data_IF_287021314411
#
_entry.id   IF_287021314411
#
_cell.length_a   1.000
_cell.length_b   1.000
_cell.length_c   1.000
_cell.angle_alpha   90.00
_cell.angle_beta   90.00
_cell.angle_gamma   90.00
#
_symmetry.space_group_name_H-M   'P 1'
#
loop_
_entity.id
_entity.type
_entity.pdbx_description
1 polymer ?
#
# COMPACT_ATOMS: atom_id res chain seq x y z
N UNK A 1 -11.60 27.34 -6.67
CA UNK A 1 -12.66 26.73 -6.15
C UNK A 1 -12.38 25.45 -6.38
N UNK A 2 -11.83 24.51 -5.34
CA UNK A 2 -11.59 22.99 -5.74
C UNK A 2 -12.84 22.09 -5.98
N UNK A 3 -13.35 21.60 -6.78
CA UNK A 3 -14.60 21.02 -7.05
C UNK A 3 -14.50 19.28 -6.54
N UNK A 4 -13.30 19.00 -6.90
CA UNK A 4 -12.80 17.02 -6.66
C UNK A 4 -11.25 16.81 -6.28
N UNK A 5 -11.57 16.14 -5.24
CA UNK A 5 -10.13 16.10 -4.85
C UNK A 5 -9.70 14.52 -4.57
N UNK A 6 -8.76 14.07 -4.66
CA UNK A 6 -8.23 12.40 -4.35
C UNK A 6 -7.10 12.64 -3.59
N UNK A 7 -7.40 11.91 -1.93
CA UNK A 7 -6.70 11.65 -1.23
C UNK A 7 -5.90 10.08 -0.94
N UNK A 8 -4.43 10.53 -1.08
CA UNK A 8 -3.57 9.00 -0.94
C UNK A 8 -3.65 9.03 0.46
N UNK A 9 -4.68 8.25 1.02
CA UNK A 9 -4.88 7.54 2.19
C UNK A 9 -4.06 6.02 2.57
N UNK A 10 -4.09 5.24 3.46
CA UNK A 10 -3.86 3.90 3.65
C UNK A 10 -4.77 3.23 4.12
N UNK A 11 -4.00 1.92 4.11
CA UNK A 11 -4.66 0.90 4.80
C UNK A 11 -4.16 0.64 6.26
N UNK A 12 -3.36 1.68 6.46
CA UNK A 12 -3.07 1.72 8.28
C UNK A 12 -4.14 2.62 8.91
N UNK A 13 -5.06 3.46 8.56
CA UNK A 13 -6.08 3.76 9.27
C UNK A 13 -7.20 2.91 9.99
N UNK A 14 -7.01 1.35 9.45
CA UNK A 14 -7.94 0.51 9.99
C UNK A 14 -7.39 0.13 11.43
N UNK A 15 -6.37 0.58 11.43
CA UNK A 15 -5.44 0.23 12.88
C UNK A 15 -5.23 -1.56 13.04
N UNK A 16 -5.13 -2.10 14.16
CA UNK A 16 -5.11 -3.52 13.98
C UNK A 16 -6.95 -4.54 13.66
N UNK A 17 -7.07 -4.46 12.41
CA UNK A 17 -8.16 -4.84 12.01
C UNK A 17 -8.46 -6.63 12.81
N UNK A 18 -9.89 -6.80 12.82
CA UNK A 18 -9.91 -8.14 13.66
C UNK A 18 -10.40 -9.24 12.80
N UNK A 19 -10.15 -9.02 11.08
CA UNK A 19 -10.87 -9.96 10.67
C UNK A 19 -10.14 -9.58 8.94
N UNK A 20 -9.31 -10.51 8.07
CA UNK A 20 -9.00 -10.50 7.16
C UNK A 20 -9.39 -11.40 5.79
N UNK A 21 -9.73 -10.80 4.92
CA UNK A 21 -8.66 -9.74 4.45
C UNK A 21 -9.55 -8.46 4.88
N UNK A 22 -9.34 -7.62 4.98
CA UNK A 22 -10.16 -6.49 5.36
C UNK A 22 -10.66 -5.55 3.95
N UNK A 23 -11.99 -5.25 4.65
CA UNK A 23 -12.83 -4.02 3.72
C UNK A 23 -13.48 -3.31 4.03
N UNK A 24 -14.01 -2.34 3.22
CA UNK A 24 -14.42 -0.81 3.86
C UNK A 24 -15.17 -0.94 4.86
N UNK A 25 -15.95 -2.18 5.45
CA UNK A 25 -16.69 -2.27 6.34
C UNK A 25 -15.92 -2.36 7.97
N UNK A 26 -14.64 -2.57 7.39
CA UNK A 26 -13.85 -3.08 8.89
C UNK A 26 -13.77 -1.30 9.77
N UNK A 27 -13.85 -1.42 10.85
CA UNK A 27 -13.73 -0.50 12.22
C UNK A 27 -12.53 0.11 11.59
N UNK A 28 -12.23 1.30 11.85
CA UNK A 28 -11.38 2.59 11.83
C UNK A 28 -11.14 2.10 13.38
N UNK A 29 -9.98 1.82 13.61
CA UNK A 29 -9.25 1.43 14.88
C UNK A 29 -8.64 2.63 15.27
N UNK A 30 -7.86 2.44 16.63
CA UNK A 30 -6.83 3.50 16.96
C UNK A 30 -5.53 3.05 15.86
N UNK A 31 -4.93 4.11 15.64
CA UNK A 31 -3.83 4.23 14.58
C UNK A 31 -2.91 3.46 15.33
N UNK A 32 -1.67 2.81 14.88
CA UNK A 32 -0.88 2.13 15.69
C UNK A 32 0.34 2.76 15.35
N UNK A 33 0.74 4.01 14.03
CA UNK A 33 1.40 4.47 14.58
C UNK A 33 1.16 6.19 14.38
N UNK A 34 2.41 6.90 14.36
CA UNK A 34 1.87 8.40 13.45
C UNK A 34 1.69 8.74 12.25
N UNK A 35 2.15 7.84 11.45
CA UNK A 35 1.64 7.98 9.97
C UNK A 35 0.62 7.21 9.66
N UNK A 36 -0.07 6.38 10.55
CA UNK A 36 -1.48 6.01 10.39
C UNK A 36 -2.72 7.24 11.36
N UNK A 37 -2.00 7.52 11.84
CA UNK A 37 -2.65 8.88 12.70
C UNK A 37 -2.90 9.81 11.91
N UNK A 38 -2.29 10.50 11.15
CA UNK A 38 -1.91 11.21 9.99
C UNK A 38 -3.09 10.97 9.17
N UNK A 39 -3.25 9.85 8.13
CA UNK A 39 -4.05 9.58 7.70
C UNK A 39 -5.15 9.24 7.96
N UNK A 40 -5.97 8.98 9.23
CA UNK A 40 -6.86 9.02 10.03
C UNK A 40 -7.60 10.49 9.94
N UNK A 41 -6.15 11.19 10.39
CA UNK A 41 -6.60 12.96 10.78
C UNK A 41 -7.02 13.59 9.36
N UNK A 42 -6.72 13.25 8.18
CA UNK A 42 -6.44 13.74 7.19
C UNK A 42 -7.47 13.53 6.24
N UNK A 43 -8.46 12.00 6.48
CA UNK A 43 -10.04 11.53 5.84
C UNK A 43 -11.00 12.55 6.92
N UNK A 44 -10.61 12.51 8.19
CA UNK A 44 -11.60 13.50 9.46
C UNK A 44 -11.87 14.59 8.36
N UNK A 45 -10.75 15.23 8.50
CA UNK A 45 -10.85 16.86 7.88
C UNK A 45 -11.05 16.98 6.22
N UNK A 46 -10.90 15.83 5.70
CA UNK A 46 -11.42 15.88 4.38
C UNK A 46 -12.68 15.50 4.37
N UNK A 47 -13.33 15.01 5.11
CA UNK A 47 -14.86 14.07 5.15
C UNK A 47 -15.92 15.39 5.47
N UNK A 48 -15.26 16.24 6.49
CA UNK A 48 -15.71 17.21 7.48
C UNK A 48 -15.40 18.67 6.38
N UNK A 49 -14.87 18.55 5.66
CA UNK A 49 -14.68 19.85 4.26
C UNK A 49 -15.42 19.28 3.55
N UNK A 50 -15.72 18.57 2.94
CA UNK A 50 -16.48 18.25 1.66
C UNK A 50 -18.13 18.77 2.56
N UNK A 51 -18.39 18.65 3.81
CA UNK A 51 -20.02 18.59 4.25
C UNK A 51 -19.79 20.02 4.19
N UNK A 52 -18.72 21.03 4.87
CA UNK A 52 -18.77 22.52 4.82
C UNK A 52 -18.79 22.99 3.59
N UNK A 53 -18.17 22.67 2.61
CA UNK A 53 -17.87 23.77 1.27
C UNK A 53 -18.79 22.87 0.05
N UNK A 54 -19.31 21.39 0.07
CA UNK A 54 -19.66 20.88 -1.26
C UNK A 54 -18.85 20.80 -1.84
N UNK A 55 -17.60 19.92 -1.65
CA UNK A 55 -16.90 19.53 -2.67
C UNK A 55 -16.74 17.79 -2.63
N UNK A 56 -16.37 17.21 -3.66
CA UNK A 56 -16.10 16.34 -3.73
C UNK A 56 -15.03 15.29 -3.06
N UNK A 57 -14.84 13.89 -2.38
CA UNK A 57 -13.53 13.37 -2.42
C UNK A 57 -13.51 12.17 -2.79
N UNK A 58 -12.18 11.43 -2.51
CA UNK A 58 -12.19 10.40 -2.55
C UNK A 58 -10.76 9.64 -2.20
N UNK A 59 -10.78 8.90 -0.88
CA UNK A 59 -9.52 8.53 -0.20
C UNK A 59 -9.55 7.02 -0.67
N UNK A 60 -8.30 7.00 -1.34
CA UNK A 60 -7.70 6.35 -1.52
C UNK A 60 -6.62 5.09 -0.28
N UNK A 61 -7.17 4.01 -0.10
CA UNK A 61 -6.07 3.50 1.17
C UNK A 61 -5.63 2.29 0.22
N UNK A 62 -4.21 3.19 0.52
CA UNK A 62 -3.26 1.25 -0.34
C UNK A 62 -2.89 0.79 0.91
N UNK A 63 -2.27 -0.34 0.36
CA UNK A 63 -1.84 -1.53 0.67
C UNK A 63 -0.50 -1.29 0.43
N UNK A 64 0.42 -2.43 0.56
CA UNK A 64 1.80 -1.97 0.08
C UNK A 64 1.99 -1.91 -1.73
N UNK A 65 2.50 -0.71 -1.91
CA UNK A 65 2.69 -0.20 -3.48
C UNK A 65 4.53 -0.94 -4.20
N UNK A 66 4.24 -1.94 -4.99
CA UNK A 66 5.50 -2.14 -5.40
C UNK A 66 5.78 -2.09 -7.14
N UNK A 67 6.72 -2.17 -7.44
CA UNK A 67 7.23 -2.35 -9.10
C UNK A 67 7.58 -1.54 -9.51
N UNK A 68 7.59 -1.49 -10.80
CA UNK A 68 7.86 -0.22 -11.66
C UNK A 68 7.57 -0.07 -13.12
N UNK A 69 7.18 0.87 -13.77
CA UNK A 69 7.05 1.15 -14.95
C UNK A 69 7.76 0.31 -15.81
N UNK A 70 7.16 -0.81 -16.74
CA UNK A 70 7.52 -1.30 -18.02
C UNK A 70 8.62 -0.17 -18.86
N UNK A 71 8.55 1.10 -18.68
CA UNK A 71 9.46 1.88 -19.23
C UNK A 71 10.70 1.77 -18.57
N UNK A 72 10.78 0.99 -17.82
CA UNK A 72 12.40 1.20 -16.66
C UNK A 72 12.38 2.96 -16.13
N UNK A 73 11.77 3.78 -16.87
CA UNK A 73 12.23 5.13 -16.73
C UNK A 73 11.23 5.64 -15.17
N UNK A 74 10.85 4.55 -14.82
CA UNK A 74 10.23 4.96 -13.15
C UNK A 74 9.71 4.05 -12.23
N UNK A 75 10.58 4.00 -10.91
CA UNK A 75 10.73 2.68 -10.21
C UNK A 75 11.22 3.29 -8.57
N UNK A 76 11.08 2.46 -7.64
CA UNK A 76 11.11 2.66 -6.51
C UNK A 76 12.78 2.86 -6.43
N UNK A 77 13.46 4.38 -5.70
CA UNK A 77 14.80 4.52 -5.64
C UNK A 77 15.12 5.47 -4.29
N UNK A 78 14.94 4.58 -3.04
CA UNK A 78 14.96 5.08 -1.47
C UNK A 78 16.35 6.06 -1.38
N UNK A 79 15.91 6.91 -0.64
CA UNK A 79 17.29 8.08 -0.35
C UNK A 79 17.88 7.06 0.31
N UNK A 80 19.09 6.84 1.01
CA UNK A 80 19.63 5.88 2.00
C UNK A 80 19.12 4.41 2.26
N UNK A 81 18.85 4.34 3.69
CA UNK A 81 18.30 3.18 3.73
C UNK A 81 16.33 2.81 3.72
N UNK A 82 16.33 2.06 3.10
CA UNK A 82 14.86 1.25 2.40
C UNK A 82 14.09 0.86 3.54
N UNK A 83 12.85 1.42 4.23
CA UNK A 83 11.85 1.31 4.51
C UNK A 83 10.96 0.23 3.81
N UNK A 84 11.18 -0.35 2.61
CA UNK A 84 10.19 -1.50 2.77
C UNK A 84 10.74 -2.35 2.06
N UNK A 85 10.31 -3.83 1.81
CA UNK A 85 10.62 -5.20 1.35
C UNK A 85 11.32 -5.00 0.07
N UNK A 86 10.81 -4.95 -0.68
CA UNK A 86 11.30 -4.62 -2.49
C UNK A 86 12.34 -4.02 -2.84
N UNK A 87 13.24 -2.36 -2.40
CA UNK A 87 13.99 -2.12 -2.28
C UNK A 87 15.28 -2.86 -1.85
N UNK A 88 15.14 -3.10 -0.51
CA UNK A 88 16.12 -4.25 0.01
C UNK A 88 15.84 -6.07 -0.72
N UNK A 89 15.09 -6.19 -1.33
CA UNK A 89 15.29 -7.82 -2.43
C UNK A 89 16.23 -6.39 -3.57
N UNK A 90 15.90 -6.22 -4.12
CA UNK A 90 16.69 -5.60 -5.70
C UNK A 90 17.60 -4.84 -5.28
N UNK A 91 17.87 -3.92 -4.41
CA UNK A 91 19.14 -3.86 -3.76
C UNK A 91 20.48 -5.04 -3.34
N UNK A 92 19.78 -6.26 -2.68
CA UNK A 92 20.41 -7.15 -2.23
C UNK A 92 21.09 -7.78 -3.51
N UNK A 93 19.38 -8.55 -4.22
CA UNK A 93 20.25 -8.69 -5.72
C UNK A 93 21.43 -7.87 -6.45
N UNK A 94 21.64 -6.84 -6.64
CA UNK A 94 22.19 -5.72 -7.42
C UNK A 94 23.76 -6.11 -6.88
N UNK A 95 23.62 -6.78 -5.32
CA UNK A 95 25.11 -6.69 -4.88
C UNK A 95 25.45 -5.49 -4.03
N UNK A 96 24.16 -4.52 -3.71
CA UNK A 96 24.44 -3.10 -3.21
C UNK A 96 24.58 -3.61 -1.75
N UNK A 97 23.65 -4.72 -1.24
CA UNK A 97 23.49 -5.41 -0.27
C UNK A 97 23.99 -6.51 0.04
N UNK A 98 24.97 -7.11 1.04
CA UNK A 98 25.49 -8.16 1.52
C UNK A 98 24.26 -9.31 1.57
N UNK A 99 23.45 -9.01 2.40
CA UNK A 99 21.97 -10.07 2.96
C UNK A 99 21.19 -9.27 2.83
N UNK A 100 19.65 -10.12 2.84
CA UNK A 100 18.66 -9.49 3.35
C UNK A 100 18.01 -9.80 4.57
N UNK A 101 17.81 -9.32 5.63
CA UNK A 101 16.85 -9.65 6.74
C UNK A 101 15.69 -10.05 6.41
N UNK A 102 15.00 -10.91 7.00
CA UNK A 102 13.70 -11.41 6.98
C UNK A 102 13.69 -11.90 8.44
N UNK A 103 12.83 -10.59 8.99
CA UNK A 103 12.23 -10.38 10.47
C UNK A 103 11.16 -11.41 10.78
N UNK A 104 11.14 -12.12 11.74
CA UNK A 104 10.62 -13.21 12.26
C UNK A 104 10.30 -14.95 11.38
N UNK A 105 10.10 -15.94 11.93
CA UNK A 105 9.24 -17.39 11.52
C UNK A 105 8.33 -18.03 12.31
N UNK A 106 7.74 -16.99 13.14
CA UNK A 106 7.20 -17.56 14.09
C UNK A 106 5.57 -16.83 14.07
N UNK A 107 5.62 -15.84 12.97
CA UNK A 107 4.11 -15.78 12.56
C UNK A 107 3.09 -16.56 12.70
N UNK A 108 1.67 -16.66 12.60
CA UNK A 108 0.99 -17.35 12.95
C UNK A 108 0.17 -17.54 10.77
N UNK A 109 1.14 -17.75 9.78
CA UNK A 109 1.94 -17.77 8.35
C UNK A 109 1.85 -19.10 7.58
N UNK A 110 1.88 -19.52 6.63
CA UNK A 110 2.30 -20.92 5.83
C UNK A 110 3.50 -20.80 6.16
N UNK A 111 4.29 -20.03 6.43
CA UNK A 111 5.69 -19.96 6.17
C UNK A 111 6.58 -19.22 7.37
N UNK A 112 5.58 -18.77 8.63
CA UNK A 112 6.13 -18.35 9.29
C UNK A 112 6.22 -16.60 9.61
N UNK A 113 6.22 -16.62 7.93
CA UNK A 113 6.83 -14.86 7.83
C UNK A 113 5.74 -14.48 7.99
N UNK A 114 5.76 -12.35 7.71
CA UNK A 114 4.38 -12.09 7.87
C UNK A 114 4.08 -11.72 6.69
N UNK A 115 2.88 -11.95 6.23
CA UNK A 115 1.94 -11.55 5.00
C UNK A 115 1.45 -9.88 5.02
N UNK A 116 1.50 -9.69 3.63
CA UNK A 116 1.38 -8.36 3.19
C UNK A 116 0.62 -8.74 1.79
N UNK A 117 -0.95 -7.25 1.89
CA UNK A 117 -1.09 -7.33 0.19
C UNK A 117 -0.21 -6.29 -0.83
N UNK A 118 -0.03 -6.87 -1.98
CA UNK A 118 0.72 -5.97 -2.69
C UNK A 118 0.12 -5.35 -3.60
N UNK A 119 0.40 -4.20 -4.14
CA UNK A 119 -0.26 -3.45 -5.41
C UNK A 119 0.60 -3.23 -6.41
N UNK A 120 0.74 -3.50 -7.58
CA UNK A 120 1.50 -2.62 -8.60
C UNK A 120 1.65 -1.50 -8.62
N UNK A 121 2.48 -0.21 -9.29
CA UNK A 121 2.27 0.73 -8.60
C UNK A 121 1.83 1.77 -10.11
N UNK A 122 1.75 0.77 -11.22
CA UNK A 122 0.72 0.97 -12.40
C UNK A 122 -0.93 0.69 -11.95
N UNK A 123 -1.24 -0.07 -11.55
CA UNK A 123 -2.52 -0.56 -10.97
C UNK A 123 -3.02 0.46 -9.74
N UNK A 124 -2.17 0.93 -8.46
CA UNK A 124 -2.58 2.20 -7.96
C UNK A 124 -2.75 3.65 -8.89
N UNK A 125 -1.91 3.45 -9.85
CA UNK A 125 -2.00 4.91 -10.74
C UNK A 125 -3.04 4.36 -11.61
N UNK A 126 -3.74 3.70 -12.07
CA UNK A 126 -5.39 3.17 -13.03
C UNK A 126 -6.09 3.44 -11.62
N UNK A 127 -6.02 3.23 -10.44
CA UNK A 127 -7.04 3.28 -9.23
C UNK A 127 -7.28 4.70 -9.13
N UNK A 128 -6.52 5.48 -9.29
CA UNK A 128 -6.43 7.31 -8.89
C UNK A 128 -6.98 7.78 -10.15
N UNK A 129 -6.40 7.50 -11.56
CA UNK A 129 -7.65 7.85 -12.67
C UNK A 129 -8.56 7.51 -12.67
N UNK A 130 -9.24 6.18 -12.39
CA UNK A 130 -10.57 5.82 -12.19
C UNK A 130 -11.02 6.64 -11.26
N UNK A 131 -10.44 6.78 -9.89
CA UNK A 131 -11.39 7.22 -8.71
C UNK A 131 -11.48 9.10 -9.40
N UNK A 132 -10.60 9.84 -10.12
CA UNK A 132 -10.73 10.93 -10.80
C UNK A 132 -12.20 11.33 -11.67
N UNK A 133 -12.08 10.20 -12.44
CA UNK A 133 -13.20 9.66 -13.64
C UNK A 133 -14.57 9.82 -13.07
N UNK A 134 -14.58 9.18 -11.44
CA UNK A 134 -15.80 8.66 -10.94
C UNK A 134 -16.53 10.01 -10.39
N UNK A 135 -15.68 10.93 -10.07
CA UNK A 135 -15.92 12.71 -9.30
C UNK A 135 -16.12 13.07 -10.71
N UNK A 136 -15.65 13.12 -11.62
CA UNK A 136 -15.79 14.22 -12.78
C UNK A 136 -16.67 13.92 -13.62
N UNK A 137 -17.43 12.75 -13.88
CA UNK A 137 -18.53 12.41 -14.39
C UNK A 137 -19.99 11.69 -13.28
N UNK A 138 -19.87 12.72 -12.02
CA UNK A 138 -20.41 12.77 -10.47
C UNK A 138 -21.11 11.08 -10.56
N UNK A 139 -20.55 10.67 -10.47
CA UNK A 139 -20.64 8.78 -10.07
C UNK A 139 -20.67 8.33 -8.58
N UNK A 140 -20.30 9.68 -8.30
CA UNK A 140 -20.21 9.30 -6.56
C UNK A 140 -21.51 9.27 -5.72
N UNK A 141 -21.70 8.23 -5.04
CA UNK A 141 -22.80 8.76 -3.63
C UNK A 141 -22.99 9.32 -2.96
N UNK A 142 -21.51 9.55 -2.61
CA UNK A 142 -21.62 10.51 -1.22
C UNK A 142 -20.39 11.57 -1.48
N UNK A 143 -20.60 12.61 -0.95
CA UNK A 143 -19.32 13.72 -1.30
C UNK A 143 -18.00 13.55 -0.86
N UNK A 144 -18.22 12.59 0.09
CA UNK A 144 -16.86 11.74 0.71
C UNK A 144 -16.50 10.18 0.67
N UNK A 145 -16.29 9.51 -0.40
CA UNK A 145 -15.88 8.08 -0.16
C UNK A 145 -14.90 7.54 -0.07
N UNK A 146 -14.06 6.22 0.47
CA UNK A 146 -13.31 5.55 0.44
C UNK A 146 -12.94 4.04 -0.34
N UNK A 147 -12.05 3.38 -0.75
CA UNK A 147 -11.74 2.58 -1.54
C UNK A 147 -10.73 2.00 -1.11
N UNK A 148 -10.53 0.90 -0.29
CA UNK A 148 -8.97 -0.14 -0.80
C UNK A 148 -8.63 -0.41 -1.77
N UNK A 149 -7.33 -0.41 -1.87
CA UNK A 149 -6.26 -0.28 -3.20
C UNK A 149 -5.34 -1.34 -2.61
N UNK A 150 -5.88 -2.76 -3.36
CA UNK A 150 -5.07 -4.30 -2.77
C UNK A 150 -5.22 -4.99 -4.18
N UNK A 151 -4.81 -5.86 -3.68
CA UNK A 151 -5.13 -7.40 -4.35
C UNK A 151 -6.03 -8.02 -4.30
N UNK A 152 -6.31 -8.11 -2.57
CA UNK A 152 -7.31 -8.75 -2.18
C UNK A 152 -6.75 -10.38 -2.05
N UNK A 153 -5.29 -10.57 -2.37
CA UNK A 153 -4.14 -11.34 -1.82
C UNK A 153 -3.20 -11.29 -1.04
N UNK A 154 -3.02 -11.63 -0.11
CA UNK A 154 -1.15 -11.60 0.35
C UNK A 154 -0.59 -11.96 -0.22
N UNK A 155 0.81 -11.83 -0.09
CA UNK A 155 1.94 -12.61 -0.32
C UNK A 155 2.91 -12.27 1.41
N UNK A 156 3.25 -13.89 1.53
CA UNK A 156 4.80 -13.68 2.45
C UNK A 156 6.08 -13.17 1.88
N UNK A 157 6.76 -12.91 3.14
CA UNK A 157 8.22 -12.45 2.81
C UNK A 157 8.65 -13.38 1.61
N UNK A 158 8.34 -14.57 2.35
CA UNK A 158 9.51 -15.76 1.32
C UNK A 158 8.66 -15.91 0.23
N UNK A 159 7.28 -15.87 0.43
CA UNK A 159 6.58 -16.39 -1.44
C UNK A 159 7.42 -14.60 -2.14
N UNK A 160 7.66 -13.60 -1.92
CA UNK A 160 7.75 -12.53 -1.98
C UNK A 160 9.62 -12.76 -2.70
N UNK A 161 9.92 -13.64 -2.26
CA UNK A 161 11.81 -13.97 -2.11
C UNK A 161 12.11 -14.97 -3.27
N UNK A 162 11.10 -15.88 -3.32
CA UNK A 162 10.81 -16.84 -4.03
C UNK A 162 10.39 -16.25 -5.75
N UNK A 163 9.20 -15.51 -5.47
CA UNK A 163 8.89 -15.34 -6.47
C UNK A 163 9.80 -14.18 -7.38
N UNK A 164 10.71 -13.41 -6.91
CA UNK A 164 11.95 -12.54 -7.24
C UNK A 164 12.68 -13.29 -8.20
N UNK A 165 12.92 -14.57 -7.05
CA UNK A 165 14.49 -15.24 -7.52
C UNK A 165 14.04 -16.02 -9.08
N UNK A 166 12.39 -16.50 -8.80
CA UNK A 166 12.12 -16.91 -10.49
C UNK A 166 12.33 -16.15 -10.99
N UNK A 167 12.13 -15.10 -11.38
CA UNK A 167 11.28 -13.85 -12.42
C UNK A 167 12.41 -13.30 -12.92
N UNK A 168 13.46 -13.25 -11.90
CA UNK A 168 15.27 -12.31 -11.95
C UNK A 168 16.32 -13.59 -12.54
N UNK A 169 16.01 -14.85 -12.20
CA UNK A 169 17.10 -15.87 -12.04
C UNK A 169 18.25 -15.58 -11.29
N UNK A 170 18.36 -14.72 -10.08
CA UNK A 170 18.81 -14.31 -9.01
C UNK A 170 18.93 -14.89 -8.18
N UNK A 171 19.62 -15.80 -7.34
CA UNK A 171 19.28 -16.00 -6.10
C UNK A 171 19.99 -15.41 -5.20
N UNK A 172 18.90 -14.80 -3.83
CA UNK A 172 19.06 -14.29 -2.98
C UNK A 172 19.33 -14.53 -1.75
N UNK A 173 20.65 -13.69 -1.58
CA UNK A 173 21.28 -14.43 0.05
C UNK A 173 20.61 -13.74 1.21
N UNK A 174 19.60 -14.26 1.83
CA UNK A 174 18.81 -13.94 2.63
C UNK A 174 18.95 -14.74 4.13
N UNK A 175 18.60 -14.13 5.58
CA UNK A 175 19.09 -14.89 6.83
C UNK A 175 17.63 -14.30 7.67
N UNK A 176 16.97 -15.25 8.37
CA UNK A 176 15.78 -14.94 8.95
C UNK A 176 16.74 -14.40 10.71
N UNK A 177 16.08 -13.69 10.88
CA UNK A 177 16.47 -12.53 12.50
C UNK A 177 15.52 -12.51 13.04
#
# INVERSE_FOLDING_TARGET
KLDNFIFSSSCTVYGQADELPITENAPVKKAESPYGNSKQIGEEIIAESCKAHNFNAIALRYFNPIGAHKSIKIGELPLGVPQNLIPFVTQTAAGIRKELSVFGDDYPTKDGTVVRDYIHVVDLAKAHIAALKRLINKNNKQNFEFFNVGSGTGSSVLEVIKAFEKASGTSLNYKIV
#
